data_IF_936044844660
#
_entry.id   IF_936044844660
#
_cell.length_a   1.000
_cell.length_b   1.000
_cell.length_c   1.000
_cell.angle_alpha   90.00
_cell.angle_beta   90.00
_cell.angle_gamma   90.00
#
_symmetry.space_group_name_H-M   'P 1'
#
loop_
_entity.id
_entity.type
_entity.pdbx_description
1 polymer ?
#
# COMPACT_ATOMS: atom_id res chain seq x y z
N UNK A 1 -14.66 21.14 15.31
CA UNK A 1 -12.94 20.90 15.04
C UNK A 1 -12.70 20.04 17.16
N UNK A 2 -11.96 19.37 16.54
CA UNK A 2 -11.63 18.48 17.77
C UNK A 2 -10.23 18.61 17.85
N UNK A 3 -9.49 19.09 19.58
CA UNK A 3 -8.52 19.37 19.64
C UNK A 3 -7.70 18.01 20.11
N UNK A 4 -6.42 17.95 18.98
CA UNK A 4 -5.30 16.97 19.38
C UNK A 4 -4.60 17.04 20.60
N UNK A 5 -4.24 16.71 21.49
CA UNK A 5 -2.34 16.79 22.07
C UNK A 5 -1.89 15.36 22.33
N UNK A 6 -0.58 16.00 21.53
CA UNK A 6 0.30 14.96 21.76
C UNK A 6 1.61 15.64 22.35
N UNK A 7 2.41 14.41 23.28
CA UNK A 7 3.27 14.90 23.66
C UNK A 7 4.60 14.44 23.08
N UNK A 8 5.65 15.29 22.80
CA UNK A 8 7.15 15.35 21.95
C UNK A 8 7.83 15.37 22.78
N UNK A 9 8.92 15.27 22.41
CA UNK A 9 10.43 15.55 22.74
C UNK A 9 10.40 16.80 22.56
N UNK A 10 11.08 17.93 23.91
CA UNK A 10 11.43 19.31 23.05
C UNK A 10 12.60 19.08 22.21
N UNK A 11 13.01 18.20 21.73
CA UNK A 11 14.34 18.50 20.91
C UNK A 11 13.01 18.20 19.36
N UNK A 12 12.37 17.38 19.30
CA UNK A 12 10.94 17.40 18.33
C UNK A 12 10.59 18.88 18.30
N UNK A 13 9.57 18.85 19.11
CA UNK A 13 9.44 20.33 18.91
C UNK A 13 9.89 21.44 18.47
N UNK A 14 10.86 21.69 18.85
CA UNK A 14 11.49 22.75 18.14
C UNK A 14 12.59 22.63 16.63
N UNK A 15 12.45 21.03 16.36
CA UNK A 15 12.69 20.65 15.09
C UNK A 15 11.93 21.52 14.46
N UNK A 16 10.05 20.64 14.69
CA UNK A 16 8.75 21.03 13.88
C UNK A 16 8.48 22.01 14.34
N UNK A 17 8.21 23.06 14.50
CA UNK A 17 8.93 24.57 15.10
C UNK A 17 9.74 25.63 13.36
N UNK A 18 10.87 25.18 13.86
CA UNK A 18 11.95 25.71 12.80
C UNK A 18 11.52 25.25 11.48
N UNK A 19 10.78 24.15 11.15
CA UNK A 19 10.30 23.61 9.35
C UNK A 19 9.26 24.07 8.95
N UNK A 20 8.37 24.64 10.51
CA UNK A 20 6.80 25.15 10.07
C UNK A 20 7.21 26.42 10.05
N UNK A 21 8.21 27.33 10.47
CA UNK A 21 8.73 28.63 10.19
C UNK A 21 9.38 28.89 8.81
N UNK A 22 9.97 27.86 8.76
CA UNK A 22 10.27 27.94 7.28
C UNK A 22 9.75 28.21 6.33
N UNK A 23 8.41 27.09 6.19
CA UNK A 23 7.50 27.15 5.16
C UNK A 23 6.38 27.93 5.45
N UNK A 24 6.78 29.11 6.70
CA UNK A 24 5.77 30.08 6.46
C UNK A 24 4.43 30.01 7.17
N UNK A 25 3.94 28.69 8.14
CA UNK A 25 2.88 27.82 8.34
C UNK A 25 3.01 27.74 9.99
N UNK A 26 2.25 28.15 10.58
CA UNK A 26 1.89 27.55 12.04
C UNK A 26 2.71 26.05 12.28
N UNK A 27 2.58 25.32 13.32
CA UNK A 27 3.39 24.20 13.80
C UNK A 27 1.87 23.59 13.44
N UNK A 28 0.70 23.65 14.17
CA UNK A 28 -0.53 23.13 14.08
C UNK A 28 -0.85 22.66 12.28
N UNK A 29 -0.69 23.76 11.59
CA UNK A 29 -0.81 23.16 9.68
C UNK A 29 0.02 22.56 9.35
N UNK A 30 1.23 22.86 9.71
CA UNK A 30 2.19 21.96 9.59
C UNK A 30 2.54 20.37 9.70
N UNK A 31 2.11 20.39 11.06
CA UNK A 31 1.43 19.22 11.14
C UNK A 31 0.54 18.42 10.66
N UNK A 32 -0.81 18.82 10.38
CA UNK A 32 -1.67 18.29 9.82
C UNK A 32 -1.56 17.79 8.10
N UNK A 33 -0.98 18.88 7.61
CA UNK A 33 -0.71 18.14 6.45
C UNK A 33 0.42 17.18 6.24
N UNK A 34 1.53 17.30 6.87
CA UNK A 34 2.50 16.18 7.05
C UNK A 34 1.50 14.88 7.59
N UNK A 35 0.83 15.24 7.99
CA UNK A 35 -0.23 13.99 8.23
C UNK A 35 -0.76 13.25 6.89
N UNK A 36 -1.74 14.29 6.34
CA UNK A 36 -2.35 14.02 5.20
C UNK A 36 -1.53 13.58 4.21
N UNK A 37 -0.23 13.98 3.90
CA UNK A 37 0.01 13.87 2.98
C UNK A 37 0.97 12.32 3.09
N UNK A 38 1.16 11.61 4.76
CA UNK A 38 1.39 10.38 5.15
C UNK A 38 0.44 9.08 4.66
N UNK A 39 -0.96 9.69 5.45
CA UNK A 39 -2.26 9.09 4.77
C UNK A 39 -2.35 8.85 3.39
N UNK A 40 -2.38 10.22 2.49
CA UNK A 40 -2.35 10.23 1.07
C UNK A 40 -1.29 9.17 0.85
N UNK A 41 0.16 8.87 0.53
CA UNK A 41 1.27 8.31 0.37
C UNK A 41 0.81 6.48 0.41
N UNK A 42 0.34 6.70 2.21
CA UNK A 42 0.21 5.20 2.52
C UNK A 42 -1.46 4.53 1.85
N UNK A 43 -1.96 4.99 1.54
CA UNK A 43 -3.31 4.73 1.06
C UNK A 43 -2.99 3.66 0.05
N UNK A 44 -2.88 2.69 -0.68
CA UNK A 44 -2.76 1.72 -1.66
C UNK A 44 -4.42 2.20 -2.27
N UNK A 45 -4.03 2.32 -3.46
CA UNK A 45 -5.27 2.76 -4.32
C UNK A 45 -6.23 1.43 -4.52
N UNK A 46 -7.54 1.66 -4.10
CA UNK A 46 -8.36 0.56 -4.22
C UNK A 46 -8.83 0.66 -5.56
N UNK A 47 -8.87 -0.31 -6.47
CA UNK A 47 -9.68 -0.68 -7.52
C UNK A 47 -11.26 -0.43 -7.42
N UNK A 48 -12.13 0.18 -8.10
CA UNK A 48 -13.47 0.40 -7.94
C UNK A 48 -14.04 -1.32 -8.55
N UNK A 49 -14.99 -1.82 -8.25
CA UNK A 49 -15.79 -2.70 -9.06
C UNK A 49 -15.82 -2.36 -10.32
N UNK A 50 -16.22 -1.12 -10.97
CA UNK A 50 -16.26 -1.15 -12.43
C UNK A 50 -14.89 -1.49 -13.10
N UNK A 51 -13.36 -1.26 -12.34
CA UNK A 51 -12.31 -1.00 -13.08
C UNK A 51 -11.71 -2.49 -12.61
N UNK A 52 -12.37 -3.86 -11.94
CA UNK A 52 -12.10 -5.39 -11.91
C UNK A 52 -12.85 -5.74 -12.80
N UNK A 53 -14.56 -5.37 -12.94
CA UNK A 53 -14.63 -5.84 -13.80
C UNK A 53 -14.18 -5.86 -15.40
N UNK A 54 -13.93 -4.33 -15.56
CA UNK A 54 -13.20 -4.19 -17.13
C UNK A 54 -11.90 -5.17 -16.95
N UNK A 55 -11.62 -5.04 -15.96
CA UNK A 55 -9.98 -5.73 -15.73
C UNK A 55 -10.30 -7.59 -16.34
N UNK A 56 -11.16 -8.17 -15.61
CA UNK A 56 -11.56 -9.74 -15.96
C UNK A 56 -12.24 -9.71 -17.56
N UNK A 57 -12.88 -8.60 -17.79
CA UNK A 57 -13.31 -9.07 -18.94
C UNK A 57 -11.91 -8.94 -20.14
N UNK A 58 -11.08 -7.94 -20.02
CA UNK A 58 -9.86 -7.99 -20.61
C UNK A 58 -9.18 -9.29 -20.90
N UNK A 59 -9.08 -10.19 -19.58
CA UNK A 59 -8.23 -11.16 -19.10
C UNK A 59 -9.22 -12.92 -19.93
N UNK A 60 -10.12 -12.55 -19.56
CA UNK A 60 -11.38 -13.50 -20.70
C UNK A 60 -11.28 -12.98 -22.00
N UNK A 61 -11.10 -11.92 -22.77
CA UNK A 61 -10.74 -11.49 -23.75
C UNK A 61 -9.76 -12.09 -24.50
N UNK A 62 -8.61 -12.35 -23.65
CA UNK A 62 -7.30 -12.97 -23.63
C UNK A 62 -7.25 -14.27 -24.11
N UNK A 63 -7.91 -15.28 -22.95
CA UNK A 63 -8.17 -16.75 -22.86
C UNK A 63 -9.16 -16.97 -23.63
N UNK A 64 -9.20 -17.33 -24.90
CA UNK A 64 -10.88 -18.44 -25.07
C UNK A 64 -11.32 -19.05 -23.89
N UNK A 65 -12.29 -19.56 -24.22
CA UNK A 65 -13.50 -20.27 -22.99
C UNK A 65 -12.37 -21.71 -23.45
N UNK A 66 -11.77 -22.56 -22.51
CA UNK A 66 -11.56 -23.88 -22.42
C UNK A 66 -9.78 -23.24 -22.99
N UNK A 67 -9.28 -22.46 -22.80
CA UNK A 67 -7.64 -22.44 -22.75
C UNK A 67 -7.42 -22.81 -21.63
N UNK A 68 -6.25 -23.76 -22.00
CA UNK A 68 -5.51 -24.57 -20.85
C UNK A 68 -3.93 -24.01 -20.78
N UNK A 69 -3.60 -23.02 -19.71
CA UNK A 69 -2.40 -22.71 -19.56
C UNK A 69 -1.40 -24.34 -19.68
N UNK A 70 0.07 -23.91 -21.09
CA UNK A 70 -0.04 -25.32 -21.70
C UNK A 70 1.29 -25.92 -19.91
N UNK A 71 1.42 -25.06 -19.16
CA UNK A 71 2.60 -25.57 -18.44
C UNK A 71 1.85 -25.40 -17.13
N UNK A 72 0.99 -25.65 -16.74
CA UNK A 72 0.18 -25.87 -15.66
C UNK A 72 0.07 -27.01 -15.35
N UNK A 73 0.54 -28.50 -15.59
CA UNK A 73 0.92 -29.69 -15.13
C UNK A 73 2.52 -29.54 -14.41
N UNK A 74 3.07 -28.82 -15.26
CA UNK A 74 4.91 -28.08 -15.16
C UNK A 74 4.80 -27.49 -13.82
N UNK A 75 3.91 -26.77 -13.58
CA UNK A 75 4.15 -25.83 -12.61
C UNK A 75 3.29 -26.36 -11.52
N UNK A 76 2.22 -27.38 -11.80
CA UNK A 76 1.72 -27.80 -10.27
C UNK A 76 2.97 -28.71 -9.85
N UNK A 77 3.78 -29.65 -10.65
CA UNK A 77 4.61 -30.57 -10.14
C UNK A 77 6.13 -29.31 -8.96
N UNK A 78 6.44 -28.79 -9.86
CA UNK A 78 7.25 -27.58 -9.01
C UNK A 78 6.61 -27.09 -7.83
N UNK A 79 5.36 -27.00 -7.64
CA UNK A 79 4.51 -26.42 -6.47
C UNK A 79 4.72 -27.26 -5.32
N UNK A 80 4.48 -28.72 -5.61
CA UNK A 80 4.32 -30.14 -5.13
C UNK A 80 6.12 -30.39 -4.29
N UNK A 81 7.53 -30.01 -5.24
CA UNK A 81 8.06 -29.83 -5.07
C UNK A 81 8.77 -29.05 -4.12
N UNK A 82 8.46 -27.81 -4.51
CA UNK A 82 9.00 -26.38 -3.47
C UNK A 82 8.29 -26.17 -2.11
N UNK A 83 7.12 -27.19 -1.66
CA UNK A 83 5.88 -27.00 -1.02
C UNK A 83 7.17 -27.92 0.30
N UNK A 84 7.79 -26.62 1.27
CA UNK A 84 8.57 -27.03 2.24
C UNK A 84 9.36 -28.68 2.95
N UNK A 85 10.59 -28.49 3.03
CA UNK A 85 11.66 -29.41 3.50
C UNK A 85 10.99 -29.63 4.42
N UNK A 86 10.19 -30.85 5.33
CA UNK A 86 10.26 -31.32 6.70
C UNK A 86 11.23 -30.72 7.57
N UNK A 87 10.40 -29.90 8.91
CA UNK A 87 11.83 -29.18 9.45
C UNK A 87 12.16 -30.50 10.85
N UNK A 88 12.98 -31.18 10.24
CA UNK A 88 13.31 -32.60 10.64
C UNK A 88 15.09 -33.10 10.43
N UNK A 89 15.64 -32.32 9.99
CA UNK A 89 16.54 -32.66 10.19
C UNK A 89 17.57 -31.66 10.92
#
# INVERSE_FOLDING_TARGET
MSRIHFVVKESAKIRYQAEAEREGKSLGQWLREAADERLAATRRRKFTVEELKAFAAKCDARHPPGAKEPDWPEIKKMLVETRFPDPGV
#
